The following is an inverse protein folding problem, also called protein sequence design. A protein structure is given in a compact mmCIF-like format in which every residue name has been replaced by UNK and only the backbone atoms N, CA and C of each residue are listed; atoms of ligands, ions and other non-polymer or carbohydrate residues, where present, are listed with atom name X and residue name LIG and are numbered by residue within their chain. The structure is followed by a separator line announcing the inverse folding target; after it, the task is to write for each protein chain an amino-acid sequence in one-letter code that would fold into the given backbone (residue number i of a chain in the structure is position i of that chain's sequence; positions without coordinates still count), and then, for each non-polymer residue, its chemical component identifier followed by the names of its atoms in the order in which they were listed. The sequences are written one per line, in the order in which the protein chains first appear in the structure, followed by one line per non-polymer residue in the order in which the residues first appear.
data_IF_243061743534
#
_entry.id   IF_243061743534
#
_cell.length_a   1.000
_cell.length_b   1.000
_cell.length_c   1.000
_cell.angle_alpha   90.00
_cell.angle_beta   90.00
_cell.angle_gamma   90.00
#
_symmetry.space_group_name_H-M   'P 1'
#
loop_
_entity.id
_entity.type
_entity.pdbx_description
1 polymer ?
#
# COMPACT_ATOMS: atom_id res chain seq x y z
N UNK A 1 -52.95 25.39 -47.81
CA UNK A 1 -52.34 26.86 -47.35
C UNK A 1 -51.73 25.64 -46.15
N UNK A 2 -50.17 25.87 -46.44
CA UNK A 2 -48.93 25.41 -45.50
C UNK A 2 -49.38 24.04 -44.56
N UNK A 3 -48.81 22.80 -45.02
CA UNK A 3 -47.33 22.76 -44.85
C UNK A 3 -47.03 22.05 -44.17
N UNK A 4 -47.14 20.17 -43.32
CA UNK A 4 -46.48 19.44 -42.75
C UNK A 4 -45.63 20.36 -41.60
N UNK A 5 -45.33 20.11 -40.31
CA UNK A 5 -44.21 20.26 -39.23
C UNK A 5 -44.08 19.06 -38.63
N UNK A 6 -43.12 17.99 -39.06
CA UNK A 6 -42.72 17.23 -37.98
C UNK A 6 -42.56 16.84 -36.56
N UNK A 7 -42.62 16.24 -35.90
CA UNK A 7 -41.97 14.53 -36.11
C UNK A 7 -40.41 14.86 -35.25
N UNK A 8 -40.17 14.02 -34.46
CA UNK A 8 -38.91 13.77 -33.76
C UNK A 8 -38.75 14.87 -32.23
N UNK A 9 -38.63 14.43 -31.30
CA UNK A 9 -37.52 14.82 -29.93
C UNK A 9 -37.92 13.67 -29.08
N UNK A 10 -37.60 12.71 -28.51
CA UNK A 10 -37.75 11.57 -27.52
C UNK A 10 -36.10 10.74 -27.46
N UNK A 11 -35.08 11.25 -27.99
CA UNK A 11 -34.26 9.88 -27.84
C UNK A 11 -33.96 9.96 -26.68
N UNK A 12 -34.00 9.47 -25.89
CA UNK A 12 -33.90 8.88 -24.60
C UNK A 12 -32.59 8.27 -24.47
N UNK A 13 -31.10 9.07 -23.73
CA UNK A 13 -29.95 9.57 -23.87
C UNK A 13 -29.49 8.51 -22.65
N UNK A 14 -29.84 6.96 -23.51
CA UNK A 14 -29.32 5.85 -22.61
C UNK A 14 -27.59 5.96 -22.54
N UNK A 15 -27.32 7.24 -21.77
CA UNK A 15 -26.20 7.49 -21.30
C UNK A 15 -25.56 6.15 -20.74
N UNK A 16 -25.44 5.13 -21.18
CA UNK A 16 -24.51 3.83 -20.19
C UNK A 16 -23.42 4.24 -20.18
N UNK A 17 -22.88 4.66 -18.89
CA UNK A 17 -21.68 4.76 -18.80
C UNK A 17 -21.07 3.41 -18.46
N UNK A 18 -20.39 3.16 -19.93
CA UNK A 18 -19.24 2.15 -19.60
C UNK A 18 -18.53 2.65 -19.04
N UNK A 19 -18.54 2.81 -17.83
CA UNK A 19 -17.23 2.65 -16.35
C UNK A 19 -16.81 1.43 -17.06
N UNK A 20 -15.69 1.23 -17.26
CA UNK A 20 -14.78 0.23 -17.96
C UNK A 20 -14.00 -0.41 -16.61
N UNK A 21 -14.50 -1.51 -16.18
CA UNK A 21 -13.75 -1.65 -14.75
C UNK A 21 -12.40 -1.02 -15.07
N UNK A 22 -11.95 -0.53 -13.84
CA UNK A 22 -10.46 -0.29 -13.66
C UNK A 22 -10.14 -1.70 -13.14
N UNK A 23 -9.31 -2.27 -13.46
CA UNK A 23 -8.35 -3.28 -12.75
C UNK A 23 -7.43 -3.04 -12.13
N UNK A 24 -7.73 -1.95 -10.60
CA UNK A 24 -6.94 -1.70 -9.73
C UNK A 24 -6.26 -2.67 -8.76
N UNK A 25 -6.16 -3.69 -9.36
CA UNK A 25 -5.57 -4.93 -8.76
C UNK A 25 -4.03 -4.87 -8.37
N UNK A 26 -3.04 -5.09 -7.60
CA UNK A 26 -1.70 -4.48 -7.48
C UNK A 26 -1.01 -5.81 -8.16
N UNK A 27 0.02 -4.80 -9.10
CA UNK A 27 0.80 -6.17 -9.82
C UNK A 27 1.63 -7.35 -9.16
N UNK A 28 2.23 -8.23 -9.57
CA UNK A 28 2.88 -9.13 -8.63
C UNK A 28 4.15 -8.74 -8.57
N UNK A 29 5.22 -9.14 -7.44
CA UNK A 29 6.60 -8.42 -7.68
C UNK A 29 7.11 -7.47 -6.63
N UNK A 30 7.81 -7.50 -6.71
CA UNK A 30 8.51 -6.56 -5.40
C UNK A 30 7.77 -5.31 -5.42
N UNK A 31 7.98 -4.69 -4.02
CA UNK A 31 7.55 -3.54 -3.99
C UNK A 31 8.12 -2.82 -2.96
N UNK A 32 8.42 -1.98 -2.51
CA UNK A 32 9.29 -0.53 -2.07
C UNK A 32 7.67 0.14 -0.62
N UNK A 33 7.48 -0.30 0.16
CA UNK A 33 6.79 0.32 1.43
C UNK A 33 7.32 1.24 1.54
N UNK A 34 6.71 2.46 2.32
CA UNK A 34 6.92 3.69 3.35
C UNK A 34 6.18 3.74 4.58
N UNK A 35 6.37 3.84 5.36
CA UNK A 35 6.04 3.89 6.86
C UNK A 35 6.09 5.60 6.51
N UNK A 36 5.93 6.70 7.50
CA UNK A 36 6.42 8.18 7.52
C UNK A 36 5.79 7.97 8.94
N UNK A 37 7.44 7.65 9.32
CA UNK A 37 6.81 7.83 11.14
C UNK A 37 6.94 9.30 11.97
N UNK A 38 7.26 10.39 11.20
CA UNK A 38 6.91 11.67 11.04
C UNK A 38 7.37 12.59 9.94
N UNK A 39 7.48 14.16 9.91
CA UNK A 39 7.57 14.64 8.74
C UNK A 39 8.84 14.74 8.18
N UNK A 40 10.02 13.91 8.74
CA UNK A 40 11.50 14.03 8.44
C UNK A 40 11.58 12.78 8.12
N UNK A 41 11.29 11.66 8.76
CA UNK A 41 11.71 10.24 9.02
C UNK A 41 10.98 9.32 8.21
N UNK A 42 11.52 8.49 7.50
CA UNK A 42 10.67 7.49 6.39
C UNK A 42 11.56 6.34 6.81
N UNK A 43 10.54 5.41 7.41
CA UNK A 43 10.96 4.11 7.45
C UNK A 43 10.70 2.97 6.53
N UNK A 44 11.55 3.17 5.41
CA UNK A 44 11.30 1.88 4.08
C UNK A 44 11.98 0.62 4.43
N UNK A 45 10.49 -0.37 3.98
CA UNK A 45 10.79 -1.71 3.74
C UNK A 45 10.79 -2.50 2.15
N UNK A 46 11.32 -3.66 1.98
CA UNK A 46 10.71 -4.20 0.66
C UNK A 46 9.87 -5.29 0.99
N UNK A 47 8.92 -5.33 0.13
CA UNK A 47 7.65 -6.90 0.35
C UNK A 47 7.84 -7.60 -0.98
N UNK A 48 7.64 -8.78 -1.04
CA UNK A 48 6.89 -9.48 -2.30
C UNK A 48 5.23 -9.50 -2.15
N UNK A 49 4.61 -8.67 -3.36
CA UNK A 49 3.09 -8.99 -3.44
C UNK A 49 3.12 -10.10 -4.55
N UNK A 50 1.94 -11.25 -4.12
CA UNK A 50 1.29 -11.90 -5.03
C UNK A 50 0.20 -12.22 -4.76
N UNK A 51 -0.68 -12.17 -6.09
CA UNK A 51 -2.08 -12.98 -5.95
C UNK A 51 -2.70 -11.97 -6.88
N UNK A 52 -4.07 -12.26 -7.39
CA UNK A 52 -4.65 -11.37 -8.16
C UNK A 52 -6.46 -11.91 -7.23
N UNK A 53 -7.27 -10.93 -8.04
CA UNK A 53 -8.78 -11.56 -7.69
C UNK A 53 -8.92 -11.90 -6.64
N UNK A 54 -8.62 -10.66 -5.27
CA UNK A 54 -9.16 -11.08 -4.16
C UNK A 54 -8.17 -11.92 -3.06
N UNK A 55 -7.22 -12.97 -3.94
CA UNK A 55 -6.39 -14.17 -3.23
C UNK A 55 -5.13 -13.42 -2.94
N UNK A 56 -4.88 -12.53 -2.61
CA UNK A 56 -3.15 -11.93 -2.20
C UNK A 56 -2.79 -12.31 -0.83
N UNK A 57 -1.25 -12.47 -1.19
CA UNK A 57 -0.44 -12.29 0.13
C UNK A 57 0.80 -11.40 -0.06
N UNK A 58 1.46 -11.25 1.00
CA UNK A 58 2.22 -10.11 1.09
C UNK A 58 3.43 -11.03 2.03
N UNK A 59 4.37 -10.47 1.27
CA UNK A 59 5.68 -10.87 2.33
C UNK A 59 6.70 -9.61 2.48
N UNK A 60 7.26 -9.48 3.75
CA UNK A 60 7.72 -8.33 3.78
C UNK A 60 9.35 -9.08 4.20
N UNK A 61 10.41 -8.07 3.85
CA UNK A 61 12.03 -8.86 3.81
C UNK A 61 12.57 -7.42 5.14
N UNK A 62 13.19 -8.18 6.24
CA UNK A 62 13.72 -8.49 7.42
C UNK A 62 15.17 -7.85 7.01
N UNK A 63 16.18 -8.15 6.31
CA UNK A 63 17.36 -9.07 6.00
C UNK A 63 17.49 -10.10 5.94
N UNK A 64 17.42 -11.32 6.56
CA UNK A 64 17.63 -12.85 6.35
C UNK A 64 16.27 -12.80 6.98
N UNK A 65 14.93 -12.47 7.60
CA UNK A 65 14.19 -12.33 8.01
C UNK A 65 12.78 -12.16 6.98
N UNK A 66 12.09 -13.02 7.02
CA UNK A 66 10.53 -12.80 5.82
C UNK A 66 9.24 -12.94 6.84
N UNK A 67 8.72 -12.14 6.29
CA UNK A 67 7.28 -11.96 7.58
C UNK A 67 6.40 -12.09 6.49
N UNK A 68 5.39 -13.16 6.55
CA UNK A 68 4.34 -13.65 5.64
C UNK A 68 3.05 -13.02 7.08
N UNK A 69 2.19 -12.22 5.91
CA UNK A 69 1.43 -11.78 6.50
C UNK A 69 0.16 -13.20 6.50
N UNK A 70 -0.48 -12.89 7.75
CA UNK A 70 -1.45 -13.68 8.15
C UNK A 70 -3.02 -13.31 6.83
N UNK A 71 -3.60 -12.24 6.84
CA UNK A 71 -4.83 -12.18 6.35
C UNK A 71 -4.91 -10.83 5.60
N UNK A 72 -5.34 -11.03 4.35
CA UNK A 72 -5.66 -9.98 3.67
C UNK A 72 -7.09 -9.91 3.56
N UNK A 73 -7.92 -9.18 4.04
CA UNK A 73 -9.25 -8.86 3.62
C UNK A 73 -9.90 -7.66 2.46
N UNK A 74 -10.42 -7.98 1.96
CA UNK A 74 -11.01 -6.93 0.49
C UNK A 74 -11.98 -5.99 1.67
N UNK A 75 -11.90 -4.60 1.34
CA UNK A 75 -13.03 -3.51 2.14
C UNK A 75 -13.15 -2.14 0.84
N UNK A 76 -13.90 -2.66 -0.04
CA UNK A 76 -14.32 -1.86 -1.02
C UNK A 76 -13.02 -1.65 -2.26
N UNK A 77 -12.64 -0.82 -2.22
CA UNK A 77 -11.16 -0.18 -3.16
C UNK A 77 -10.12 -0.23 -2.15
N UNK A 78 -10.21 -0.77 -1.16
CA UNK A 78 -9.37 -0.74 0.32
C UNK A 78 -8.96 -2.50 0.39
N UNK A 79 -7.53 -2.67 1.20
CA UNK A 79 -7.53 -3.53 1.60
C UNK A 79 -6.64 -3.25 2.93
N UNK A 80 -7.54 -4.61 4.31
CA UNK A 80 -6.68 -5.00 5.46
C UNK A 80 -5.98 -5.75 5.56
N UNK A 81 -4.81 -5.64 5.81
CA UNK A 81 -3.82 -6.67 6.18
C UNK A 81 -2.52 -6.86 7.51
N UNK A 82 -3.07 -8.15 7.92
CA UNK A 82 -2.44 -8.76 9.33
C UNK A 82 -1.57 -9.14 9.13
N UNK A 83 -0.59 -8.60 10.19
CA UNK A 83 0.84 -9.25 10.66
C UNK A 83 0.48 -10.51 11.76
N UNK A 84 1.48 -11.08 11.73
CA UNK A 84 1.04 -12.63 12.01
C UNK A 84 1.01 -12.66 13.69
N UNK A 85 2.25 -11.67 14.13
CA UNK A 85 2.33 -11.41 15.38
C UNK A 85 2.31 -10.33 16.42
N UNK A 86 1.55 -9.24 15.21
CA UNK A 86 1.71 -7.48 15.95
C UNK A 86 0.49 -7.44 15.40
N UNK A 87 -0.36 -6.85 16.57
CA UNK A 87 -1.69 -5.89 16.66
C UNK A 87 -1.70 -4.93 15.16
N UNK A 88 -0.99 -4.57 15.12
CA UNK A 88 -0.78 -3.47 13.96
C UNK A 88 -1.23 -4.25 12.57
N UNK A 89 -1.81 -3.37 11.87
CA UNK A 89 -2.05 -3.63 10.50
C UNK A 89 -2.30 -2.49 9.36
N UNK A 90 -2.26 -3.22 8.24
CA UNK A 90 -2.67 -1.70 6.90
C UNK A 90 -3.56 -1.46 6.43
N UNK A 91 -4.59 -0.92 6.75
CA UNK A 91 -5.61 -0.21 5.22
C UNK A 91 -4.76 0.42 4.40
N UNK A 92 -5.02 -0.22 3.59
CA UNK A 92 -4.40 0.66 1.83
C UNK A 92 -5.81 0.68 1.13
N UNK A 93 -5.51 1.39 0.44
CA UNK A 93 -6.46 1.65 -1.04
C UNK A 93 -5.70 0.62 -2.29
N UNK A 94 -6.18 0.35 -2.67
CA UNK A 94 -5.57 -0.45 -3.95
C UNK A 94 -5.20 0.39 -5.31
N UNK A 95 -3.77 0.00 -6.04
CA UNK A 95 -3.80 0.22 -7.45
C UNK A 95 -2.60 -0.76 -8.21
N UNK A 96 -2.76 -0.22 -9.51
CA UNK A 96 -1.73 -1.25 -9.85
C UNK A 96 -0.51 -1.07 -9.73
N UNK A 97 0.65 -0.50 -9.50
CA UNK A 97 1.84 0.60 -9.11
C UNK A 97 2.23 1.22 -8.55
N UNK A 98 0.81 1.47 -7.17
CA UNK A 98 0.98 1.90 -6.37
C UNK A 98 -0.15 1.91 -4.99
N UNK A 99 0.26 1.99 -4.02
CA UNK A 99 -0.97 1.86 -3.04
C UNK A 99 -0.30 2.92 -2.14
N UNK A 100 -1.45 3.88 -1.71
CA UNK A 100 -1.26 4.41 -0.66
C UNK A 100 -2.78 4.10 0.76
N UNK A 101 -2.12 4.41 2.26
CA UNK A 101 -2.73 4.59 3.03
C UNK A 101 -2.10 4.33 4.35
N UNK A 102 -2.32 3.56 5.47
CA UNK A 102 -2.40 3.99 7.10
C UNK A 102 -1.77 2.46 7.70
N UNK A 103 -0.61 2.42 8.06
CA UNK A 103 -0.02 1.79 9.25
C UNK A 103 -0.61 1.48 10.81
N UNK A 104 -1.66 0.48 11.01
CA UNK A 104 -2.61 1.71 12.37
C UNK A 104 -2.19 0.52 13.32
N UNK A 105 -2.16 1.30 14.63
CA UNK A 105 -2.16 0.75 16.04
C UNK A 105 -3.48 0.57 17.01
N UNK A 106 -4.06 -0.63 16.75
CA UNK A 106 -5.33 -0.73 17.27
C UNK A 106 -5.77 -0.29 19.10
N UNK A 107 -4.47 -1.23 19.73
CA UNK A 107 -4.24 -1.07 21.18
C UNK A 107 -3.99 0.87 21.80
N UNK A 108 -3.89 2.08 20.66
CA UNK A 108 -3.54 3.27 20.99
C UNK A 108 -4.92 4.22 20.18
N UNK A 109 -4.91 4.94 21.16
CA UNK A 109 -6.09 5.92 20.96
C UNK A 109 -5.46 6.76 19.51
N UNK A 110 -6.61 6.32 18.55
CA UNK A 110 -6.77 6.61 17.23
C UNK A 110 -5.27 6.75 16.62
N UNK A 111 -4.55 6.12 16.72
CA UNK A 111 -2.80 6.06 16.62
C UNK A 111 -2.43 5.49 14.99
N UNK A 112 -2.13 6.28 14.10
CA UNK A 112 -1.89 6.02 12.80
C UNK A 112 -0.76 6.47 12.23
N UNK A 113 -0.05 5.94 11.47
CA UNK A 113 1.07 6.41 10.88
C UNK A 113 0.79 6.63 8.89
N UNK A 114 1.00 7.30 8.11
CA UNK A 114 0.98 7.33 6.41
C UNK A 114 1.51 6.03 6.01
N UNK A 115 0.83 5.45 5.39
CA UNK A 115 2.05 4.22 4.09
C UNK A 115 1.35 4.60 3.29
N UNK A 116 2.84 4.60 2.03
CA UNK A 116 2.95 4.39 0.73
C UNK A 116 3.75 3.33 -0.07
N UNK A 117 3.40 2.81 -0.66
CA UNK A 117 4.16 1.67 -1.51
C UNK A 117 4.35 1.72 -3.60
N UNK A 118 5.05 1.55 -3.91
CA UNK A 118 5.74 1.65 -5.02
C UNK A 118 6.23 0.38 -5.92
N UNK A 119 5.38 -0.43 -7.07
CA UNK A 119 5.68 -1.67 -7.63
C UNK A 119 7.27 -1.39 -7.91
N UNK A 120 8.19 -2.57 -8.70
CA UNK A 120 9.03 -2.18 -9.24
C UNK A 120 10.43 -1.51 -8.69
N UNK A 121 10.27 -0.69 -7.62
CA UNK A 121 11.84 -0.38 -6.33
C UNK A 121 11.78 -1.33 -5.73
N UNK A 122 13.02 -1.25 -5.25
CA UNK A 122 14.08 -2.44 -4.60
C UNK A 122 15.07 -1.64 -3.57
N UNK A 123 14.97 -0.52 -3.84
CA UNK A 123 16.31 0.60 -3.31
C UNK A 123 15.57 0.88 -1.81
N UNK A 124 15.79 0.43 -0.56
CA UNK A 124 15.46 0.20 0.57
C UNK A 124 15.93 1.89 1.22
N UNK A 125 17.73 2.31 1.17
CA UNK A 125 18.64 2.91 1.62
C UNK A 125 18.83 3.93 0.43
N UNK A 126 18.76 5.37 0.07
CA UNK A 126 19.78 5.70 -0.65
C UNK A 126 21.38 5.81 0.25
N UNK A 127 22.23 5.27 -0.40
CA UNK A 127 23.41 5.31 -0.46
C UNK A 127 23.83 6.92 0.36
N UNK A 128 24.41 6.61 1.92
CA UNK A 128 24.57 7.87 2.52
C UNK A 128 26.24 7.67 1.84
N UNK A 129 27.24 8.83 2.35
CA UNK A 129 28.32 9.28 2.79
C UNK A 129 29.30 8.44 2.58
N UNK A 130 30.19 7.99 2.24
CA UNK A 130 31.48 7.26 2.61
C UNK A 130 31.96 6.80 4.07
N UNK A 131 31.90 5.44 4.40
CA UNK A 131 31.60 5.27 5.99
C UNK A 131 33.08 6.03 6.34
N UNK A 132 33.12 7.08 7.37
CA UNK A 132 33.70 7.49 7.85
C UNK A 132 34.98 7.12 9.06
N UNK A 133 34.23 5.89 9.53
CA UNK A 133 34.52 5.69 10.93
C UNK A 133 34.09 3.80 11.26
N UNK A 134 35.12 3.69 12.32
CA UNK A 134 34.93 2.06 12.15
C UNK A 134 33.81 1.82 13.43
N UNK A 135 32.72 1.16 13.27
CA UNK A 135 31.62 1.11 14.13
C UNK A 135 31.74 -0.75 15.15
N UNK A 136 33.33 -1.33 14.82
CA UNK A 136 33.20 -2.36 15.21
C UNK A 136 34.23 -2.04 16.85
N UNK A 137 32.64 -1.49 17.72
CA UNK A 137 33.25 -1.14 18.93
C UNK A 137 32.05 -1.87 19.95
N UNK A 138 32.66 -1.28 21.14
CA UNK A 138 31.75 -2.06 21.85
C UNK A 138 30.53 -0.58 22.81
N UNK A 139 29.57 -0.59 22.13
CA UNK A 139 28.38 -0.12 22.89
C UNK A 139 27.68 -0.15 23.93
N UNK A 140 27.37 0.40 24.58
CA UNK A 140 26.93 0.50 26.19
C UNK A 140 25.39 0.21 26.04
N UNK A 141 24.29 -0.43 26.82
CA UNK A 141 23.05 -0.81 26.50
C UNK A 141 22.64 -0.37 28.40
N UNK A 142 21.78 -0.14 28.05
CA UNK A 142 20.97 0.58 29.68
C UNK A 142 19.61 0.06 28.98
N UNK A 143 19.43 -1.30 30.09
CA UNK A 143 18.41 -1.87 30.07
C UNK A 143 17.84 -1.16 31.39
N UNK A 144 16.10 -0.52 31.08
CA UNK A 144 15.72 0.03 32.40
C UNK A 144 14.24 -0.97 32.93
N UNK A 145 14.05 -1.69 34.32
CA UNK A 145 13.09 -2.57 34.51
C UNK A 145 11.26 -2.15 33.96
#
# INVERSE_FOLDING_TARGET
MKKYLYGLLALSAVACSTGGERNDDPVEGVWRGTIALNDSTNLPFNFEWKGKDSLYSMTIWNGEEEIQTERIETDGDSLIIRLPVFANYFKIKKGEERMDGYYINPDADNYRLPFNAMAGDSSRFKAGEMNCCDINKKWAVKFSP
#
